data_IF_364874369435
#
_entry.id   IF_364874369435
#
_cell.length_a   1.000
_cell.length_b   1.000
_cell.length_c   1.000
_cell.angle_alpha   90.00
_cell.angle_beta   90.00
_cell.angle_gamma   90.00
#
_symmetry.space_group_name_H-M   'P 1'
#
loop_
_entity.id
_entity.type
_entity.pdbx_description
1 polymer ?
#
# COMPACT_ATOMS: atom_id res chain seq x y z
N UNK A 1 10.61 18.18 -17.86
CA UNK A 1 10.46 17.88 -16.07
C UNK A 1 9.25 16.87 -15.91
N UNK A 2 9.21 15.57 -16.44
CA UNK A 2 8.19 14.90 -15.79
C UNK A 2 7.42 14.97 -14.08
N UNK A 3 6.94 15.75 -14.32
CA UNK A 3 6.25 16.03 -12.48
C UNK A 3 5.47 14.71 -12.52
N UNK A 4 6.26 13.86 -11.63
CA UNK A 4 5.02 12.86 -10.79
C UNK A 4 3.86 13.86 -10.08
N UNK A 5 2.93 13.24 -11.24
CA UNK A 5 1.18 13.94 -10.51
C UNK A 5 0.97 13.53 -9.24
N UNK A 6 1.30 14.12 -8.15
CA UNK A 6 0.84 13.76 -6.61
C UNK A 6 -0.02 13.18 -6.50
N UNK A 7 -0.77 11.63 -6.22
CA UNK A 7 -1.37 10.62 -6.55
C UNK A 7 -1.63 10.08 -4.92
N UNK A 8 -2.68 9.93 -4.47
CA UNK A 8 -3.18 9.68 -3.26
C UNK A 8 -3.68 8.42 -3.28
N UNK A 9 -3.81 7.52 -2.27
CA UNK A 9 -3.84 5.92 -2.36
C UNK A 9 -5.22 6.84 -1.17
N UNK A 10 -6.77 6.03 -2.54
CA UNK A 10 -8.29 6.71 -1.95
C UNK A 10 -8.21 5.67 -0.50
N UNK A 11 -7.79 4.83 -0.07
CA UNK A 11 -7.89 4.22 1.39
C UNK A 11 -7.81 4.95 2.58
N UNK A 12 -6.33 5.27 2.65
CA UNK A 12 -5.63 5.71 3.84
C UNK A 12 -5.23 7.48 3.11
N UNK A 13 -5.13 8.47 2.33
CA UNK A 13 -4.64 9.26 1.71
C UNK A 13 -3.16 9.59 1.96
N UNK A 14 -2.58 8.55 2.17
CA UNK A 14 -0.94 8.39 1.92
C UNK A 14 -0.63 9.17 -0.05
N UNK A 15 0.30 9.66 0.22
CA UNK A 15 0.81 10.20 -0.73
C UNK A 15 1.86 9.29 -1.76
N UNK A 16 1.87 9.14 -3.42
CA UNK A 16 2.89 8.04 -3.89
C UNK A 16 4.60 8.45 -3.38
N UNK A 17 4.43 9.65 -2.68
CA UNK A 17 5.89 10.12 -2.27
C UNK A 17 5.90 8.76 -1.14
N UNK A 18 4.74 9.10 -0.12
CA UNK A 18 5.41 7.87 0.68
C UNK A 18 5.04 6.54 0.53
N UNK A 19 4.56 6.03 -0.32
CA UNK A 19 3.71 4.42 -0.57
C UNK A 19 4.34 4.07 -1.96
N UNK A 20 4.19 2.79 -2.19
CA UNK A 20 4.17 2.69 -3.69
C UNK A 20 2.28 2.16 -4.12
N UNK A 21 2.33 3.09 -5.38
CA UNK A 21 1.10 2.58 -5.87
C UNK A 21 0.92 1.38 -6.37
N UNK A 22 0.02 0.66 -6.53
CA UNK A 22 -0.25 -0.75 -7.13
C UNK A 22 -1.34 -0.60 -7.95
N UNK A 23 -1.82 0.03 -8.44
CA UNK A 23 -3.21 0.35 -9.24
C UNK A 23 -3.91 1.63 -9.28
N UNK A 24 -4.23 1.95 -10.56
CA UNK A 24 -5.05 2.98 -10.72
C UNK A 24 -6.20 2.68 -12.10
N UNK A 25 -7.31 2.39 -11.38
CA UNK A 25 -8.31 1.80 -12.44
C UNK A 25 -9.39 2.29 -11.77
N UNK A 26 -10.36 2.79 -12.63
CA UNK A 26 -11.72 3.26 -12.83
C UNK A 26 -11.96 4.39 -11.45
N UNK A 27 -11.07 4.96 -11.33
CA UNK A 27 -10.59 5.84 -10.33
C UNK A 27 -10.92 5.83 -8.98
N UNK A 28 -10.44 4.26 -8.63
CA UNK A 28 -9.57 3.87 -7.52
C UNK A 28 -8.01 3.81 -7.21
N UNK A 29 -7.13 4.22 -6.49
CA UNK A 29 -6.11 4.19 -6.50
C UNK A 29 -5.72 3.74 -4.92
N UNK A 30 -5.10 2.39 -5.42
CA UNK A 30 -4.47 1.47 -3.60
C UNK A 30 -3.17 1.84 -3.77
N UNK A 31 -2.76 1.45 -2.57
CA UNK A 31 -1.34 1.88 -1.88
C UNK A 31 -0.70 0.48 -1.34
N UNK A 32 0.51 -0.09 -1.46
CA UNK A 32 0.70 -1.45 -1.24
C UNK A 32 0.52 -1.59 0.26
N UNK A 33 0.54 -0.77 0.81
CA UNK A 33 0.47 -0.41 2.38
C UNK A 33 -0.87 -0.63 2.64
N UNK A 34 -1.95 -0.55 2.17
CA UNK A 34 -3.60 -0.78 1.97
C UNK A 34 -3.23 -2.05 1.26
N UNK A 35 -2.82 -2.64 0.28
CA UNK A 35 -2.99 -4.06 -0.10
C UNK A 35 -2.20 -5.09 1.05
N UNK A 36 -1.61 -5.17 1.98
CA UNK A 36 -1.21 -5.34 2.80
C UNK A 36 -2.40 -5.54 4.23
N UNK A 37 -2.54 -4.49 4.46
CA UNK A 37 -3.65 -4.60 5.34
C UNK A 37 -4.80 -5.69 5.31
N UNK A 38 -5.42 -5.20 3.62
CA UNK A 38 -6.32 -6.12 2.71
C UNK A 38 -6.04 -7.45 2.94
N UNK A 39 -5.21 -8.13 2.65
CA UNK A 39 -4.31 -9.17 2.51
C UNK A 39 -4.95 -10.04 4.05
N UNK A 40 -3.87 -8.86 5.06
CA UNK A 40 -4.13 -9.50 6.68
C UNK A 40 -5.78 -9.71 6.99
N UNK A 41 -6.54 -8.47 6.89
CA UNK A 41 -8.26 -8.68 6.87
C UNK A 41 -8.59 -10.03 6.14
N UNK A 42 -8.10 -10.42 5.24
CA UNK A 42 -8.93 -11.81 4.18
C UNK A 42 -8.71 -12.88 4.75
N UNK A 43 -7.02 -12.89 4.86
CA UNK A 43 -6.75 -14.61 5.97
C UNK A 43 -7.17 -14.78 7.39
N UNK A 44 -7.34 -13.22 7.80
CA UNK A 44 -8.05 -13.67 8.88
C UNK A 44 -9.66 -14.59 9.31
N UNK A 45 -10.64 -13.54 8.09
CA UNK A 45 -11.67 -13.87 7.52
C UNK A 45 -11.64 -15.32 7.01
N UNK A 46 -10.85 -15.48 6.43
CA UNK A 46 -10.94 -17.10 5.37
C UNK A 46 -9.86 -18.00 6.40
N UNK A 47 -9.29 -17.63 7.86
CA UNK A 47 -8.88 -18.58 8.29
C UNK A 47 -7.25 -19.10 7.84
N UNK A 48 -6.88 -18.23 6.53
CA UNK A 48 -5.30 -18.35 6.17
C UNK A 48 -4.32 -18.21 7.19
N UNK A 49 -3.44 -18.99 7.01
CA UNK A 49 -2.11 -18.20 8.16
C UNK A 49 -1.90 -17.28 6.99
N UNK A 50 -1.07 -15.96 7.67
CA UNK A 50 -0.69 -15.12 7.21
C UNK A 50 1.06 -15.43 6.86
N UNK A 51 1.81 -15.11 5.95
CA UNK A 51 3.31 -15.35 5.63
C UNK A 51 3.78 -14.92 7.02
N UNK A 52 4.84 -15.27 7.70
CA UNK A 52 6.08 -15.10 8.70
C UNK A 52 6.03 -13.66 8.43
N UNK A 53 5.95 -12.55 9.73
CA UNK A 53 6.72 -11.29 9.69
C UNK A 53 5.51 -10.57 9.03
N UNK A 54 4.13 -11.17 8.91
CA UNK A 54 3.19 -10.35 7.97
C UNK A 54 2.91 -9.88 6.76
N UNK A 55 2.05 -8.98 6.22
CA UNK A 55 1.67 -8.63 5.02
C UNK A 55 2.43 -7.68 4.63
N UNK A 56 2.73 -6.35 6.28
CA UNK A 56 3.44 -5.50 5.88
C UNK A 56 5.01 -5.50 5.80
N UNK A 57 5.57 -6.62 6.09
CA UNK A 57 6.96 -7.01 6.01
C UNK A 57 7.36 -7.42 4.04
N UNK A 58 5.84 -7.30 3.62
CA UNK A 58 6.48 -7.19 1.87
C UNK A 58 6.23 -6.52 1.60
N UNK A 59 5.63 -5.38 2.05
CA UNK A 59 5.14 -4.08 1.45
C UNK A 59 5.46 -3.52 2.10
N UNK A 60 6.30 -2.57 2.58
CA UNK A 60 7.08 -1.44 3.43
C UNK A 60 6.81 -0.16 2.42
N UNK A 61 6.43 0.62 3.88
CA UNK A 61 6.43 2.12 3.23
C UNK A 61 7.68 2.32 2.77
N UNK A 62 8.03 3.79 1.50
CA UNK A 62 9.25 4.17 1.19
C UNK A 62 9.54 4.70 2.57
N UNK A 63 11.44 4.29 2.71
CA UNK A 63 12.18 4.72 3.74
C UNK A 63 12.02 6.52 3.36
N UNK A 64 11.59 6.91 4.32
CA UNK A 64 11.43 8.59 4.23
C UNK A 64 13.29 8.91 3.90
N UNK A 65 13.44 9.81 2.61
CA UNK A 65 14.50 10.19 2.65
C UNK A 65 14.94 11.24 3.80
N UNK A 66 16.41 11.13 4.27
CA UNK A 66 16.76 11.86 5.71
C UNK A 66 16.45 12.88 5.74
N UNK A 67 16.14 13.47 6.83
CA UNK A 67 15.76 15.00 7.28
C UNK A 67 17.25 15.91 7.14
#
# INVERSE_FOLDING_TARGET
MTGFRDITCTLCDRHNRDVHMVGARDGLIICSVCVARCAEILDADTGVESPAGGWASRWPSKPSEGT
#
